data_IF_416261200954
#
_entry.id   IF_416261200954
#
_cell.length_a   1.000
_cell.length_b   1.000
_cell.length_c   1.000
_cell.angle_alpha   90.00
_cell.angle_beta   90.00
_cell.angle_gamma   90.00
#
_symmetry.space_group_name_H-M   'P 1'
#
loop_
_entity.id
_entity.type
_entity.pdbx_description
1 polymer ?
#
# COMPACT_ATOMS: atom_id res chain seq x y z
N UNK A 1 -13.46 24.50 11.31
CA UNK A 1 -12.41 23.61 12.35
C UNK A 1 -13.05 22.40 13.28
N UNK A 2 -13.39 21.53 13.19
CA UNK A 2 -13.83 20.79 14.10
C UNK A 2 -13.18 20.74 15.70
N UNK A 3 -12.94 21.35 16.59
CA UNK A 3 -12.48 21.73 18.04
C UNK A 3 -12.46 20.01 18.49
N UNK A 4 -12.41 19.03 18.28
CA UNK A 4 -13.16 18.04 19.02
C UNK A 4 -11.39 17.00 19.33
N UNK A 5 -10.98 16.54 20.03
CA UNK A 5 -9.89 16.39 20.35
C UNK A 5 -9.96 14.89 19.34
N UNK A 6 -8.71 14.24 18.61
CA UNK A 6 -8.72 13.09 18.25
C UNK A 6 -9.36 11.73 19.22
N UNK A 7 -9.89 11.23 19.10
CA UNK A 7 -9.78 9.63 19.79
C UNK A 7 -8.84 8.98 20.22
N UNK A 8 -9.02 8.79 21.56
CA UNK A 8 -7.85 7.38 21.65
C UNK A 8 -8.36 6.28 21.54
N UNK A 9 -7.29 5.20 20.17
CA UNK A 9 -8.12 4.14 19.96
C UNK A 9 -6.79 3.40 20.99
N UNK A 10 -7.15 2.49 21.86
CA UNK A 10 -6.13 1.68 22.81
C UNK A 10 -5.60 0.13 21.34
N UNK A 11 -6.08 -0.37 20.76
CA UNK A 11 -5.99 -0.99 19.74
C UNK A 11 -6.17 -0.76 18.18
N UNK A 12 -5.23 -1.24 17.31
CA UNK A 12 -5.78 -1.20 15.66
C UNK A 12 -6.92 -1.68 15.20
N UNK A 13 -7.99 -2.39 15.76
CA UNK A 13 -9.03 -3.08 15.75
C UNK A 13 -10.34 -1.93 15.93
N UNK A 14 -9.93 -1.53 17.09
CA UNK A 14 -10.17 -0.33 17.40
C UNK A 14 -10.39 0.91 16.42
N UNK A 15 -9.50 1.14 16.11
CA UNK A 15 -9.31 2.20 14.77
C UNK A 15 -9.96 1.86 13.70
N UNK A 16 -9.72 0.70 13.26
CA UNK A 16 -10.68 0.01 11.63
C UNK A 16 -12.21 0.40 12.09
N UNK A 17 -12.55 0.08 13.48
CA UNK A 17 -14.42 -0.35 13.69
C UNK A 17 -14.76 1.70 13.22
N UNK A 18 -13.59 2.25 14.05
CA UNK A 18 -14.27 3.50 14.22
C UNK A 18 -14.13 4.26 12.59
N UNK A 19 -13.03 3.97 11.57
CA UNK A 19 -12.72 4.11 10.45
C UNK A 19 -14.19 3.56 9.72
N UNK A 20 -14.87 2.02 9.60
CA UNK A 20 -15.73 1.62 8.72
C UNK A 20 -17.14 2.32 9.78
N UNK A 21 -17.04 2.76 11.04
CA UNK A 21 -18.65 3.38 11.29
C UNK A 21 -18.50 4.57 10.41
N UNK A 22 -17.42 5.66 10.49
CA UNK A 22 -17.18 7.01 9.72
C UNK A 22 -17.36 6.73 8.21
N UNK A 23 -16.99 6.02 7.80
CA UNK A 23 -17.65 5.49 6.41
C UNK A 23 -18.79 5.58 6.03
N UNK A 24 -19.15 4.15 6.84
CA UNK A 24 -20.90 4.04 7.14
C UNK A 24 -22.36 5.17 7.14
N UNK A 25 -21.60 6.04 8.49
CA UNK A 25 -22.45 7.35 8.38
C UNK A 25 -22.13 8.42 7.60
N UNK A 26 -20.99 8.19 6.87
CA UNK A 26 -20.68 9.35 5.47
C UNK A 26 -20.24 10.68 5.92
N UNK A 27 -19.45 10.18 7.13
CA UNK A 27 -18.57 11.39 7.97
C UNK A 27 -17.03 10.78 7.66
N UNK A 28 -16.09 11.80 7.89
CA UNK A 28 -14.56 11.68 7.50
C UNK A 28 -14.32 11.21 9.35
N UNK A 29 -13.49 10.34 8.99
CA UNK A 29 -12.48 9.41 9.89
C UNK A 29 -11.50 10.60 9.93
N UNK A 30 -11.41 9.90 11.50
CA UNK A 30 -9.72 10.45 11.87
C UNK A 30 -8.69 10.13 11.19
N UNK A 31 -8.01 11.04 10.65
CA UNK A 31 -6.72 10.15 10.17
C UNK A 31 -5.66 9.28 11.34
N UNK A 32 -5.49 8.41 10.51
CA UNK A 32 -3.95 7.36 11.38
C UNK A 32 -2.82 8.67 11.46
N UNK A 33 -2.65 8.28 12.87
CA UNK A 33 -1.90 8.58 14.12
C UNK A 33 -0.18 7.90 13.83
N UNK A 34 -0.75 6.32 13.60
CA UNK A 34 0.36 5.58 13.76
C UNK A 34 1.02 4.93 12.39
N UNK A 35 1.84 4.70 12.27
CA UNK A 35 2.31 3.41 10.82
C UNK A 35 1.39 2.25 10.84
N UNK A 36 1.44 1.61 12.57
CA UNK A 36 -0.13 0.26 12.39
C UNK A 36 -1.09 0.74 12.36
N UNK A 37 -1.57 1.74 12.20
CA UNK A 37 -3.18 2.46 11.76
C UNK A 37 -2.99 2.57 10.18
N UNK A 38 -2.01 3.40 9.85
CA UNK A 38 -2.40 3.34 8.39
C UNK A 38 -2.09 2.07 7.97
N UNK A 39 -1.08 1.11 8.12
CA UNK A 39 -1.39 -0.20 7.21
C UNK A 39 -2.44 -1.03 7.50
N UNK A 40 -2.48 -0.44 8.64
CA UNK A 40 -4.61 -1.17 8.72
C UNK A 40 -5.36 -0.81 7.92
N UNK A 41 -5.43 0.75 7.87
CA UNK A 41 -6.08 1.18 7.17
C UNK A 41 -6.26 0.89 5.82
N UNK A 42 -5.00 0.78 4.73
CA UNK A 42 -4.34 0.42 3.66
C UNK A 42 -4.66 -1.33 3.33
N UNK A 43 -4.93 -1.87 4.50
CA UNK A 43 -5.55 -3.49 4.11
C UNK A 43 -6.95 -3.81 3.85
N UNK A 44 -7.97 -2.66 4.85
CA UNK A 44 -9.02 -3.28 5.46
C UNK A 44 -9.53 -2.01 4.24
N UNK A 45 -9.29 -0.95 3.70
CA UNK A 45 -9.59 0.12 2.92
C UNK A 45 -8.90 0.97 2.37
N UNK A 46 -8.57 0.00 1.13
CA UNK A 46 -7.50 0.56 0.19
C UNK A 46 -7.39 1.90 -0.93
N UNK A 47 -9.07 2.03 -0.97
CA UNK A 47 -9.13 3.17 -1.89
C UNK A 47 -9.30 4.25 -0.88
N UNK A 48 -9.86 4.33 -0.06
CA UNK A 48 -10.19 5.57 1.10
C UNK A 48 -8.68 5.83 1.58
N UNK A 49 -7.88 4.73 2.16
CA UNK A 49 -6.26 4.90 2.30
C UNK A 49 -5.42 5.90 1.82
N UNK A 50 -5.58 5.99 0.46
CA UNK A 50 -4.65 6.77 -0.56
C UNK A 50 -5.02 8.01 0.05
N UNK A 51 -5.85 8.44 0.54
CA UNK A 51 -6.18 10.14 0.84
C UNK A 51 -5.18 10.53 1.85
N UNK A 52 -4.90 10.30 2.79
CA UNK A 52 -3.74 10.00 3.75
C UNK A 52 -2.28 9.34 3.27
N UNK A 53 -2.56 9.07 1.83
CA UNK A 53 -0.56 8.59 1.72
C UNK A 53 0.42 10.33 1.87
N UNK A 54 1.25 9.80 2.81
CA UNK A 54 2.44 10.31 3.19
C UNK A 54 3.48 10.57 1.81
N UNK A 55 4.08 11.94 1.72
CA UNK A 55 5.29 11.94 0.71
C UNK A 55 5.88 10.76 0.82
N UNK A 56 6.50 9.78 -0.20
CA UNK A 56 7.63 9.09 -0.50
C UNK A 56 8.97 9.29 0.57
N UNK A 57 9.36 10.33 0.79
CA UNK A 57 9.85 10.67 2.27
C UNK A 57 10.20 10.45 3.37
N UNK A 58 8.63 10.57 3.55
CA UNK A 58 8.54 10.09 4.80
C UNK A 58 8.02 8.69 4.92
N UNK A 59 7.28 8.35 4.44
CA UNK A 59 7.51 6.72 3.95
C UNK A 59 8.26 5.64 4.22
N UNK A 60 9.80 6.20 3.75
CA UNK A 60 11.07 5.67 3.71
C UNK A 60 11.46 6.09 4.96
N UNK A 61 11.17 7.46 5.78
CA UNK A 61 11.79 7.74 7.07
C UNK A 61 10.87 6.67 8.28
N UNK A 62 9.21 5.96 7.61
CA UNK A 62 8.93 5.19 8.98
C UNK A 62 8.96 3.93 8.59
N UNK A 63 10.04 3.35 7.59
CA UNK A 63 10.44 1.97 7.43
C UNK A 63 9.14 1.32 6.09
N UNK A 64 8.36 2.30 5.72
CA UNK A 64 7.78 1.59 4.46
C UNK A 64 8.40 2.13 3.03
N UNK A 65 8.22 0.88 2.30
CA UNK A 65 8.79 1.67 0.90
C UNK A 65 8.03 2.81 0.16
N UNK A 66 8.82 3.24 -0.73
CA UNK A 66 8.96 5.09 -1.45
C UNK A 66 7.14 4.76 -2.19
N UNK A 67 7.09 3.61 -2.62
CA UNK A 67 5.60 3.45 -3.29
C UNK A 67 4.49 2.58 -2.70
N UNK A 68 4.60 2.64 -1.04
CA UNK A 68 3.62 1.70 -1.00
C UNK A 68 2.17 2.15 -0.60
N UNK A 69 1.48 1.64 -0.82
CA UNK A 69 -0.03 1.91 -1.26
C UNK A 69 -0.53 2.82 -2.55
N UNK A 70 0.70 2.97 -3.19
CA UNK A 70 0.69 3.17 -4.65
C UNK A 70 0.54 2.05 -5.58
N UNK A 71 -0.53 2.33 -6.72
CA UNK A 71 -0.89 1.14 -7.91
C UNK A 71 0.31 1.59 -8.43
N UNK A 72 1.56 -0.03 -8.86
CA UNK A 72 2.33 0.18 -9.88
C UNK A 72 1.95 0.69 -11.21
N UNK A 73 2.82 1.74 -11.81
CA UNK A 73 2.91 2.69 -12.85
C UNK A 73 2.56 1.51 -13.71
N UNK A 74 1.92 1.32 -14.83
CA UNK A 74 2.29 0.35 -15.89
C UNK A 74 3.49 0.70 -16.70
N UNK A 75 4.04 -0.51 -17.13
CA UNK A 75 5.11 -0.34 -17.94
C UNK A 75 4.69 0.35 -19.13
N UNK A 76 5.27 1.29 -20.26
CA UNK A 76 4.90 1.23 -21.45
C UNK A 76 4.91 0.21 -22.16
N UNK A 77 4.56 0.30 -23.48
CA UNK A 77 4.10 -1.14 -24.50
C UNK A 77 5.44 -1.12 -24.67
N UNK A 78 6.31 -0.40 -25.27
CA UNK A 78 7.93 -0.21 -25.83
C UNK A 78 8.54 -1.11 -24.67
N UNK A 79 8.46 -1.27 -23.44
CA UNK A 79 9.26 -1.68 -22.65
C UNK A 79 8.62 -3.43 -21.98
N UNK A 80 7.88 -3.37 -22.45
CA UNK A 80 7.05 -4.79 -21.98
C UNK A 80 7.27 -5.62 -23.09
N UNK A 81 7.19 -5.30 -23.98
CA UNK A 81 8.13 -5.73 -25.42
C UNK A 81 9.32 -6.12 -25.28
N UNK A 82 10.15 -5.19 -24.56
CA UNK A 82 11.56 -5.74 -24.50
C UNK A 82 11.80 -6.58 -23.40
N UNK A 83 10.79 -6.96 -22.12
CA UNK A 83 11.05 -7.46 -21.31
C UNK A 83 10.37 -8.93 -22.06
N UNK A 84 9.31 -9.43 -23.09
CA UNK A 84 9.34 -10.10 -23.53
C UNK A 84 9.82 -10.68 -24.55
N UNK A 85 10.43 -10.13 -25.48
CA UNK A 85 11.76 -10.38 -26.34
C UNK A 85 13.22 -10.95 -25.46
N UNK A 86 13.08 -10.30 -24.21
CA UNK A 86 14.15 -11.10 -23.47
C UNK A 86 13.74 -12.71 -22.83
N UNK A 87 12.25 -12.49 -22.56
CA UNK A 87 11.72 -13.65 -21.74
C UNK A 87 12.22 -14.79 -23.15
N UNK A 88 11.82 -14.50 -23.97
CA UNK A 88 12.20 -15.52 -25.24
C UNK A 88 13.14 -15.73 -25.45
N UNK A 89 14.48 -15.17 -25.04
CA UNK A 89 16.22 -15.87 -25.50
C UNK A 89 16.65 -16.18 -24.60
N UNK A 90 16.53 -15.29 -23.32
CA UNK A 90 17.32 -15.94 -22.04
C UNK A 90 16.55 -16.91 -21.03
N UNK A 91 16.97 -17.67 -21.09
CA UNK A 91 16.57 -18.98 -19.83
C UNK A 91 16.92 -18.47 -18.23
N UNK A 92 18.01 -17.97 -18.26
CA UNK A 92 17.78 -17.54 -17.18
C UNK A 92 17.21 -16.40 -16.71
N UNK A 93 17.08 -15.32 -17.10
CA UNK A 93 15.83 -14.23 -16.75
C UNK A 93 14.68 -14.79 -17.04
N UNK A 94 14.28 -15.95 -17.71
CA UNK A 94 13.28 -16.70 -17.48
C UNK A 94 13.14 -17.27 -16.38
N UNK A 95 13.39 -17.74 -15.93
CA UNK A 95 14.06 -19.18 -14.72
C UNK A 95 13.58 -18.03 -13.00
N UNK A 96 14.66 -16.79 -13.61
CA UNK A 96 14.54 -15.68 -12.32
C UNK A 96 13.20 -15.02 -12.22
N UNK A 97 12.42 -14.78 -13.15
CA UNK A 97 11.07 -14.03 -13.14
C UNK A 97 10.38 -14.99 -12.64
N UNK A 98 10.33 -16.35 -12.92
CA UNK A 98 9.88 -17.80 -12.76
C UNK A 98 9.03 -17.74 -11.59
N UNK A 99 10.94 -18.26 -11.10
CA UNK A 99 10.79 -17.80 -9.20
C UNK A 99 10.11 -16.53 -8.33
N UNK A 100 10.75 -15.53 -9.20
CA UNK A 100 9.72 -13.97 -8.52
C UNK A 100 8.13 -13.94 -8.50
N UNK A 101 7.52 -14.81 -8.97
CA UNK A 101 6.09 -14.96 -9.79
C UNK A 101 5.94 -15.89 -8.79
N UNK A 102 6.50 -17.38 -8.58
CA UNK A 102 6.03 -18.55 -8.24
C UNK A 102 5.91 -18.35 -6.48
N UNK A 103 6.30 -17.44 -5.83
CA UNK A 103 6.98 -16.71 -4.69
C UNK A 103 8.32 -17.42 -4.13
N UNK A 104 8.81 -18.26 -5.19
CA UNK A 104 10.38 -18.84 -4.92
C UNK A 104 11.40 -17.86 -4.52
N UNK A 105 11.26 -17.36 -3.29
CA UNK A 105 12.40 -17.06 -2.56
C UNK A 105 12.48 -17.48 -1.17
N UNK A 106 13.05 -18.66 -0.94
CA UNK A 106 13.99 -19.40 0.31
C UNK A 106 13.22 -18.88 1.92
N UNK A 107 12.42 -20.38 1.84
CA UNK A 107 13.01 -20.72 3.52
C UNK A 107 14.22 -21.36 3.49
#
# INVERSE_FOLDING_TARGET
>A
MNSRPRPQFQTVDEYIDHVDAAIAAGVEPWPPATITELKAVFDHFPDYARRWLPAPKILVSIGLPADFGRDPKPLSESFQERILATLEVDAEFRAAVSLLLNGGGAK
#
